data_IF_760147349738
#
_entry.id   IF_760147349738
#
_cell.length_a   1.000
_cell.length_b   1.000
_cell.length_c   1.000
_cell.angle_alpha   90.00
_cell.angle_beta   90.00
_cell.angle_gamma   90.00
#
_symmetry.space_group_name_H-M   'P 1'
#
loop_
_entity.id
_entity.type
_entity.pdbx_description
1 polymer ?
#
# COMPACT_ATOMS: atom_id res chain seq x y z
N UNK A 1 -37.82 37.02 -40.34
CA UNK A 1 -38.03 37.17 -38.73
C UNK A 1 -37.94 35.52 -38.18
N UNK A 2 -36.65 35.00 -38.16
CA UNK A 2 -36.54 34.08 -36.89
C UNK A 2 -34.81 34.11 -36.81
N UNK A 3 -34.40 34.48 -35.40
CA UNK A 3 -33.19 33.75 -34.81
C UNK A 3 -33.51 34.46 -33.34
N UNK A 4 -33.84 33.46 -32.71
CA UNK A 4 -32.33 32.29 -31.83
C UNK A 4 -32.27 33.19 -30.02
N UNK A 5 -32.85 32.59 -29.65
CA UNK A 5 -32.60 32.04 -28.18
C UNK A 5 -31.24 31.82 -28.37
N UNK A 6 -30.05 32.76 -27.21
CA UNK A 6 -28.91 32.29 -27.07
C UNK A 6 -28.84 31.34 -26.14
N UNK A 7 -28.66 29.72 -26.30
CA UNK A 7 -28.80 28.80 -25.37
C UNK A 7 -27.51 28.37 -24.86
N UNK A 8 -27.17 29.18 -23.40
CA UNK A 8 -25.02 29.15 -22.80
C UNK A 8 -25.37 27.90 -22.19
N UNK A 9 -24.54 26.99 -23.30
CA UNK A 9 -24.01 25.53 -22.85
C UNK A 9 -23.41 25.61 -20.96
N UNK A 10 -24.34 24.91 -20.77
CA UNK A 10 -23.90 24.67 -19.63
C UNK A 10 -22.76 23.97 -18.89
N UNK A 11 -21.29 24.76 -18.42
CA UNK A 11 -19.93 24.01 -18.47
C UNK A 11 -20.08 22.23 -18.04
N UNK A 12 -19.77 21.23 -18.31
CA UNK A 12 -19.39 19.82 -17.86
C UNK A 12 -18.66 19.37 -17.25
N UNK A 13 -17.70 20.30 -16.60
CA UNK A 13 -16.44 19.82 -15.88
C UNK A 13 -16.63 19.26 -14.82
N UNK A 14 -18.07 19.51 -13.98
CA UNK A 14 -17.89 19.01 -12.20
C UNK A 14 -18.67 17.82 -12.30
N UNK A 15 -18.31 16.54 -12.80
CA UNK A 15 -18.92 15.38 -12.93
C UNK A 15 -18.00 14.43 -13.12
N UNK A 16 -16.58 14.69 -13.18
CA UNK A 16 -15.87 13.85 -13.72
C UNK A 16 -15.19 13.47 -12.47
N UNK A 17 -14.73 14.04 -11.11
CA UNK A 17 -13.72 14.14 -10.30
C UNK A 17 -14.14 12.35 -9.44
N UNK A 18 -15.34 12.59 -9.37
CA UNK A 18 -15.94 11.89 -7.81
C UNK A 18 -15.40 10.39 -8.26
N UNK A 19 -15.47 9.74 -10.25
CA UNK A 19 -15.37 8.27 -10.00
C UNK A 19 -13.83 7.66 -10.01
N UNK A 20 -12.85 8.91 -10.23
CA UNK A 20 -11.62 8.67 -10.01
C UNK A 20 -11.02 8.80 -8.65
N UNK A 21 -11.64 9.15 -7.60
CA UNK A 21 -11.00 8.86 -6.20
C UNK A 21 -11.14 7.80 -5.46
N UNK A 22 -12.54 7.16 -6.33
CA UNK A 22 -12.79 5.51 -5.53
C UNK A 22 -12.12 4.21 -6.32
N UNK A 23 -11.52 4.70 -7.36
CA UNK A 23 -10.44 3.45 -8.59
C UNK A 23 -9.25 3.59 -7.69
N UNK A 24 -8.41 4.90 -7.08
CA UNK A 24 -7.46 4.78 -6.40
C UNK A 24 -7.55 4.63 -4.87
N UNK A 25 -8.77 4.46 -3.98
CA UNK A 25 -8.05 4.32 -2.87
C UNK A 25 -8.55 2.73 -2.89
N UNK A 26 -8.76 1.99 -3.90
CA UNK A 26 -8.69 0.47 -3.61
C UNK A 26 -7.43 -0.31 -3.94
N UNK A 27 -6.89 0.61 -5.21
CA UNK A 27 -5.41 0.01 -5.32
C UNK A 27 -4.59 0.49 -4.33
N UNK A 28 -4.72 1.20 -3.12
CA UNK A 28 -3.79 1.42 -1.84
C UNK A 28 -3.62 0.89 -0.76
N UNK A 29 -5.04 0.05 -0.98
CA UNK A 29 -5.32 -0.67 0.70
C UNK A 29 -4.81 -2.79 -0.11
N UNK A 30 -4.74 -3.21 -1.07
CA UNK A 30 -4.38 -4.66 -1.11
C UNK A 30 -2.69 -4.26 -1.93
N UNK A 31 -2.03 -3.60 -2.07
CA UNK A 31 -0.66 -3.29 -2.16
C UNK A 31 -0.43 -2.99 -0.83
N UNK A 32 -0.96 -2.89 -0.23
CA UNK A 32 -0.76 -2.66 1.41
C UNK A 32 -0.72 -4.07 2.04
N UNK A 33 -1.38 -4.96 2.02
CA UNK A 33 -1.61 -6.62 2.50
C UNK A 33 -0.47 -7.44 1.58
N UNK A 34 -0.47 -7.38 0.47
CA UNK A 34 0.40 -8.33 -0.37
C UNK A 34 1.82 -7.91 -0.32
N UNK A 35 2.76 -6.80 0.05
CA UNK A 35 4.08 -6.60 0.35
C UNK A 35 4.06 -7.12 2.13
N UNK A 36 3.43 -7.09 2.62
CA UNK A 36 3.45 -7.09 4.36
C UNK A 36 3.27 -8.74 4.02
N UNK A 37 2.15 -9.47 3.62
CA UNK A 37 2.38 -10.85 3.11
C UNK A 37 3.52 -11.75 2.40
N UNK A 38 3.89 -11.25 1.28
CA UNK A 38 4.75 -11.39 0.56
C UNK A 38 6.36 -11.46 1.57
N UNK A 39 6.52 -10.45 1.88
CA UNK A 39 7.49 -10.37 2.94
C UNK A 39 7.29 -11.07 4.42
N UNK A 40 6.42 -11.64 4.49
CA UNK A 40 6.26 -13.36 6.09
C UNK A 40 6.27 -13.73 5.07
N UNK A 41 6.47 -14.50 3.86
CA UNK A 41 6.14 -15.69 3.44
C UNK A 41 7.85 -15.96 3.22
N UNK A 42 8.48 -15.10 2.63
CA UNK A 42 10.21 -14.88 2.78
C UNK A 42 10.51 -14.95 3.97
N UNK A 43 10.48 -14.40 5.01
CA UNK A 43 10.97 -14.83 6.47
C UNK A 43 10.73 -15.88 6.82
N UNK A 44 9.55 -16.58 6.43
CA UNK A 44 9.38 -18.04 6.48
C UNK A 44 10.04 -18.84 5.82
N UNK A 45 10.61 -18.61 4.63
CA UNK A 45 11.25 -19.18 4.26
C UNK A 45 12.73 -19.65 4.48
N UNK A 46 13.09 -18.36 4.98
CA UNK A 46 14.75 -18.14 5.74
C UNK A 46 14.74 -18.75 7.01
N UNK A 47 13.94 -18.84 8.01
CA UNK A 47 13.79 -18.96 8.78
C UNK A 47 14.06 -20.72 8.55
N UNK A 48 12.99 -21.27 7.57
CA UNK A 48 13.15 -22.96 7.59
C UNK A 48 14.70 -23.48 6.76
N UNK A 49 14.85 -22.35 6.17
CA UNK A 49 16.61 -22.70 6.04
C UNK A 49 17.89 -22.33 6.85
N UNK A 50 17.52 -21.43 8.27
CA UNK A 50 18.19 -21.62 9.28
C UNK A 50 18.40 -22.52 9.86
N UNK A 51 17.28 -23.46 9.86
CA UNK A 51 16.95 -24.28 10.75
C UNK A 51 17.72 -25.47 10.08
N UNK A 52 18.09 -26.01 9.14
CA UNK A 52 18.95 -26.67 8.37
C UNK A 52 20.25 -26.94 9.13
N UNK A 53 20.38 -28.10 9.25
CA UNK A 53 21.66 -28.33 10.17
C UNK A 53 22.85 -28.61 8.98
N UNK A 54 22.82 -28.40 8.00
CA UNK A 54 23.87 -28.37 6.64
C UNK A 54 23.99 -26.43 6.16
N UNK A 55 23.84 -26.03 6.82
CA UNK A 55 24.16 -24.76 6.13
C UNK A 55 25.43 -23.92 6.24
N UNK A 56 26.19 -22.95 5.64
CA UNK A 56 27.33 -22.46 5.89
C UNK A 56 27.07 -21.76 6.46
N UNK A 57 28.14 -20.79 7.24
CA UNK A 57 28.29 -20.29 8.33
C UNK A 57 27.89 -18.68 7.24
N UNK A 58 28.51 -18.44 5.79
CA UNK A 58 28.25 -17.43 5.14
C UNK A 58 27.22 -17.25 4.40
N UNK A 59 26.24 -18.50 4.47
CA UNK A 59 25.34 -18.30 3.82
C UNK A 59 23.80 -18.16 5.27
N UNK A 60 24.07 -18.38 5.93
CA UNK A 60 23.49 -18.01 7.61
C UNK A 60 23.76 -16.44 7.85
N UNK A 61 24.88 -15.86 7.31
CA UNK A 61 25.02 -14.49 7.67
C UNK A 61 24.71 -13.78 6.18
N UNK A 62 24.34 -13.92 5.07
CA UNK A 62 23.68 -13.53 4.17
C UNK A 62 22.05 -13.66 4.13
N UNK A 63 21.69 -14.50 4.80
CA UNK A 63 20.09 -14.94 5.02
C UNK A 63 19.45 -14.22 5.92
N UNK A 64 20.75 -14.16 7.47
CA UNK A 64 19.79 -13.02 8.58
C UNK A 64 19.99 -11.54 8.20
N UNK A 65 20.97 -11.58 7.34
CA UNK A 65 20.64 -9.86 6.77
C UNK A 65 19.84 -9.72 5.72
N UNK A 66 19.26 -10.36 4.90
CA UNK A 66 17.85 -10.66 4.43
C UNK A 66 17.12 -10.59 5.16
N UNK A 67 16.77 -11.39 5.95
CA UNK A 67 16.03 -11.45 7.15
C UNK A 67 15.66 -9.70 7.77
N UNK A 68 16.45 -9.33 8.00
CA UNK A 68 16.84 -7.93 8.78
C UNK A 68 16.07 -6.54 7.89
N UNK A 69 15.79 -6.83 6.80
CA UNK A 69 15.78 -6.08 6.05
C UNK A 69 14.09 -6.14 5.92
N UNK A 70 14.09 -7.02 5.60
CA UNK A 70 12.27 -7.98 5.47
C UNK A 70 11.70 -6.73 6.56
N UNK A 71 12.26 -7.77 7.84
CA UNK A 71 11.67 -6.66 9.09
C UNK A 71 11.71 -5.43 9.08
N UNK A 72 12.68 -4.59 8.43
CA UNK A 72 12.77 -3.16 8.37
C UNK A 72 11.97 -2.90 7.68
N UNK A 73 11.37 -3.44 6.88
CA UNK A 73 10.20 -2.91 5.55
C UNK A 73 8.92 -3.51 6.01
N UNK A 74 8.38 -4.44 6.85
CA UNK A 74 7.14 -4.74 8.03
C UNK A 74 7.14 -3.85 8.81
N UNK A 75 8.30 -3.43 10.17
CA UNK A 75 7.60 -1.94 10.70
C UNK A 75 7.28 -1.01 9.97
N UNK A 76 8.14 -0.22 8.66
CA UNK A 76 7.46 0.70 8.09
C UNK A 76 6.44 0.81 7.62
N UNK A 77 6.00 -0.37 6.94
CA UNK A 77 4.40 -1.06 6.61
C UNK A 77 3.50 -0.57 7.70
N UNK A 78 3.84 -1.23 8.63
CA UNK A 78 3.12 -0.93 10.11
C UNK A 78 3.13 0.10 10.52
N UNK A 79 3.95 1.49 10.44
CA UNK A 79 4.12 2.66 10.82
C UNK A 79 3.00 3.45 10.12
N UNK A 80 3.49 3.44 8.43
CA UNK A 80 2.54 3.97 7.76
C UNK A 80 0.75 3.38 7.88
N UNK A 81 0.91 2.19 8.18
CA UNK A 81 -0.77 1.80 8.21
C UNK A 81 -1.13 2.87 9.49
N UNK A 82 -0.49 2.76 10.39
CA UNK A 82 -0.89 3.33 11.72
C UNK A 82 -1.17 4.95 11.77
N UNK A 83 -0.24 5.63 10.68
CA UNK A 83 -0.52 7.07 10.58
C UNK A 83 -1.68 7.30 9.79
N UNK A 84 -2.03 6.37 8.43
CA UNK A 84 -3.22 6.41 8.18
C UNK A 84 -4.17 6.36 8.82
N UNK A 85 -4.47 5.30 10.03
CA UNK A 85 -5.95 5.09 10.45
C UNK A 85 -5.50 6.54 11.71
N UNK A 86 -4.82 6.73 12.09
CA UNK A 86 -4.65 8.20 13.20
C UNK A 86 -5.43 9.23 12.24
N UNK A 87 -4.83 9.33 10.97
CA UNK A 87 -5.99 10.38 10.16
C UNK A 87 -7.15 10.24 9.89
N UNK A 88 -7.40 9.17 9.54
CA UNK A 88 -9.22 8.60 9.76
C UNK A 88 -9.83 8.84 10.82
N UNK A 89 -9.07 8.50 11.78
CA UNK A 89 -9.65 8.99 13.38
C UNK A 89 -9.99 10.34 13.48
N UNK A 90 -8.42 11.15 13.09
CA UNK A 90 -8.96 12.66 13.36
C UNK A 90 -9.80 13.32 12.72
N UNK A 91 -10.06 12.73 11.19
CA UNK A 91 -11.01 13.54 10.80
C UNK A 91 -12.99 12.90 11.13
N UNK A 92 -12.35 12.02 11.51
CA UNK A 92 -14.08 11.96 12.75
C UNK A 92 -14.56 12.85 13.84
N UNK A 93 -13.83 13.37 14.21
CA UNK A 93 -13.88 13.95 16.01
C UNK A 93 -14.25 15.50 15.43
N UNK A 94 -13.64 15.99 14.15
CA UNK A 94 -14.66 17.23 13.50
C UNK A 94 -15.74 17.20 13.12
#
# INVERSE_FOLDING_TARGET
MNAQAANQPADPAAGQVADQVAGQVAVQTDAVADGYASALAELEEILGQLERSDVDVDTLATQVQRASELISFCRERIANARLRIDQVVAGLDD
#
